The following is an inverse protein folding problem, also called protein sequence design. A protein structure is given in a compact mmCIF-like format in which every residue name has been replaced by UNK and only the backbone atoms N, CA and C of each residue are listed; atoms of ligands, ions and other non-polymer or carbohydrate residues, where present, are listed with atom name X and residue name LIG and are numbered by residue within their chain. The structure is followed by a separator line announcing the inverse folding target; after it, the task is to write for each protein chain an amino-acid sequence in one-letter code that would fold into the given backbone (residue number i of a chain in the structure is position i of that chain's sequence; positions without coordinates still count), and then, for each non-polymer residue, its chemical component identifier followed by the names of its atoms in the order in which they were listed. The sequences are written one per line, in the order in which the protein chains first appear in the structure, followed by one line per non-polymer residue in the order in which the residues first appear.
data_IF_711743624134
#
_entry.id   IF_711743624134
#
_cell.length_a   1.000
_cell.length_b   1.000
_cell.length_c   1.000
_cell.angle_alpha   90.00
_cell.angle_beta   90.00
_cell.angle_gamma   90.00
#
_symmetry.space_group_name_H-M   'P 1'
#
loop_
_entity.id
_entity.type
_entity.pdbx_description
1 polymer ?
#
# COMPACT_ATOMS: atom_id res chain seq x y z
N UNK A 1 -18.67 17.31 -21.08
CA UNK A 1 -18.40 18.27 -19.96
C UNK A 1 -18.15 17.15 -18.46
N UNK A 2 -16.87 16.45 -18.32
CA UNK A 2 -16.58 15.59 -17.33
C UNK A 2 -16.93 16.60 -15.64
N UNK A 3 -17.07 15.45 -14.79
CA UNK A 3 -17.16 16.43 -13.40
C UNK A 3 -15.92 16.41 -13.02
N UNK A 4 -15.71 17.70 -12.00
CA UNK A 4 -14.90 17.50 -11.33
C UNK A 4 -14.90 17.27 -10.34
N UNK A 5 -13.83 16.48 -9.41
CA UNK A 5 -13.80 15.91 -8.02
C UNK A 5 -13.67 16.61 -7.01
N UNK A 6 -14.18 16.69 -6.39
CA UNK A 6 -14.42 17.23 -4.80
C UNK A 6 -13.18 17.66 -4.53
N UNK A 7 -12.67 19.40 -4.17
CA UNK A 7 -12.03 20.18 -4.15
C UNK A 7 -11.38 19.79 -2.37
N UNK A 8 -11.79 19.64 -1.59
CA UNK A 8 -11.48 18.90 -0.58
C UNK A 8 -10.98 17.60 -0.72
N UNK A 9 -11.38 16.61 -1.56
CA UNK A 9 -10.25 15.48 -1.80
C UNK A 9 -8.83 15.87 -2.29
N UNK A 10 -9.11 16.81 -3.99
CA UNK A 10 -7.93 17.03 -3.68
C UNK A 10 -6.88 17.62 -2.69
N UNK A 11 -7.44 18.87 -2.07
CA UNK A 11 -6.77 19.03 -0.75
C UNK A 11 -5.89 18.02 -0.49
N UNK A 12 -6.68 17.24 0.32
CA UNK A 12 -5.88 15.79 1.18
C UNK A 12 -5.04 15.03 0.23
N UNK A 13 -5.19 14.79 -0.86
CA UNK A 13 -4.16 13.63 -1.61
C UNK A 13 -3.31 14.64 -2.73
N UNK A 14 -3.25 15.90 -3.03
CA UNK A 14 -2.16 16.56 -3.51
C UNK A 14 -0.55 16.07 -3.62
N UNK A 15 -0.33 15.81 -1.73
CA UNK A 15 0.80 16.16 -1.65
C UNK A 15 1.89 14.61 -1.82
N UNK A 16 0.77 14.08 -2.53
CA UNK A 16 1.16 12.27 -2.73
C UNK A 16 1.50 12.52 -4.16
N UNK A 17 1.48 13.47 -4.90
CA UNK A 17 2.40 13.61 -6.40
C UNK A 17 3.84 13.56 -6.19
N UNK A 18 4.03 14.36 -5.63
CA UNK A 18 5.77 14.43 -5.78
C UNK A 18 6.31 13.00 -5.01
N UNK A 19 5.82 12.79 -4.16
CA UNK A 19 6.10 11.32 -3.56
C UNK A 19 6.14 9.95 -4.54
N UNK A 20 5.28 9.95 -5.34
CA UNK A 20 5.14 8.84 -6.03
C UNK A 20 6.25 9.04 -7.57
N UNK A 21 6.18 10.39 -7.58
CA UNK A 21 6.70 10.69 -8.92
C UNK A 21 8.31 10.80 -8.46
N UNK A 22 9.11 10.79 -7.23
CA UNK A 22 10.26 10.76 -6.81
C UNK A 22 10.45 8.87 -6.36
N UNK A 23 9.49 8.07 -5.94
CA UNK A 23 9.36 7.16 -5.19
C UNK A 23 9.42 6.09 -6.54
N UNK A 24 8.50 6.47 -7.32
CA UNK A 24 8.12 5.10 -8.60
C UNK A 24 8.94 5.34 -9.84
N UNK A 25 9.90 6.78 -9.60
CA UNK A 25 10.57 7.04 -10.93
C UNK A 25 9.46 7.35 -12.38
N UNK A 26 8.54 7.71 -12.20
CA UNK A 26 7.41 7.86 -13.40
C UNK A 26 7.41 9.70 -13.51
N UNK A 27 6.56 9.82 -14.79
CA UNK A 27 6.65 11.00 -15.46
C UNK A 27 5.84 12.07 -14.42
N UNK A 28 6.02 13.24 -14.42
CA UNK A 28 4.86 14.41 -13.52
C UNK A 28 3.53 14.43 -13.79
N UNK A 29 3.60 13.73 -14.91
CA UNK A 29 1.97 14.17 -15.89
C UNK A 29 1.35 12.57 -15.15
N UNK A 30 2.02 11.43 -15.29
CA UNK A 30 1.37 10.23 -15.06
C UNK A 30 1.59 10.09 -12.92
N UNK A 31 2.08 11.02 -12.49
CA UNK A 31 1.95 11.35 -11.28
C UNK A 31 0.51 12.47 -11.14
N UNK A 32 0.85 13.74 -11.44
CA UNK A 32 -0.45 14.40 -11.70
C UNK A 32 -1.51 13.37 -12.14
N UNK A 33 -1.91 12.42 -12.72
CA UNK A 33 -3.21 11.50 -13.51
C UNK A 33 -3.03 10.55 -12.29
N UNK A 34 -2.47 10.29 -11.45
CA UNK A 34 -2.68 9.11 -10.28
C UNK A 34 -3.58 9.96 -9.48
N UNK A 35 -3.11 10.87 -9.24
CA UNK A 35 -3.55 11.87 -8.38
C UNK A 35 -5.40 12.59 -8.58
N UNK A 36 -5.78 12.38 -10.29
CA UNK A 36 -6.81 12.28 -10.76
C UNK A 36 -7.56 10.94 -10.62
N UNK A 37 -7.16 10.25 -11.11
CA UNK A 37 -7.41 9.04 -10.81
C UNK A 37 -8.21 8.76 -9.48
N UNK A 38 -7.64 9.04 -8.11
CA UNK A 38 -7.22 8.77 -7.01
C UNK A 38 -8.53 9.64 -6.68
N UNK A 39 -8.46 10.84 -6.88
CA UNK A 39 -9.66 11.74 -6.50
C UNK A 39 -11.09 11.07 -6.89
N UNK A 40 -10.92 10.75 -8.33
CA UNK A 40 -12.47 10.40 -8.86
C UNK A 40 -13.16 8.89 -8.26
N UNK A 41 -11.82 8.14 -7.85
CA UNK A 41 -12.15 7.12 -7.35
C UNK A 41 -12.88 7.32 -5.37
N UNK A 42 -12.08 8.32 -4.55
CA UNK A 42 -13.22 8.72 -3.71
C UNK A 42 -14.44 9.37 -3.54
N UNK A 43 -14.50 10.30 -5.07
CA UNK A 43 -15.27 10.93 -4.82
C UNK A 43 -16.70 10.12 -5.53
N UNK A 44 -16.64 9.11 -6.02
CA UNK A 44 -17.38 7.77 -6.33
C UNK A 44 -17.61 7.04 -5.02
N UNK A 45 -16.62 6.86 -4.53
CA UNK A 45 -17.13 6.24 -2.92
C UNK A 45 -17.87 6.82 -1.71
N UNK A 46 -17.94 8.21 -2.37
CA UNK A 46 -18.73 8.95 -1.53
C UNK A 46 -20.03 9.28 -2.35
N UNK A 47 -20.48 8.87 -3.38
CA UNK A 47 -21.81 8.87 -4.06
C UNK A 47 -22.08 7.53 -4.49
N UNK A 48 -21.46 6.24 -4.55
CA UNK A 48 -21.75 5.12 -4.59
C UNK A 48 -20.73 4.30 -3.35
N UNK A 49 -20.91 4.10 -2.16
CA UNK A 49 -19.89 3.62 -1.97
C UNK A 49 -20.09 1.96 -1.76
N UNK A 50 -21.27 1.21 -2.35
CA UNK A 50 -20.83 -0.05 -2.82
C UNK A 50 -20.32 -0.05 -4.07
N UNK A 51 -20.14 0.90 -5.20
CA UNK A 51 -19.70 0.42 -6.44
C UNK A 51 -18.38 -0.19 -6.59
N UNK A 52 -18.09 -1.34 -7.08
CA UNK A 52 -16.80 -1.94 -7.53
C UNK A 52 -15.97 -0.76 -8.20
N UNK A 53 -15.25 -0.26 -8.27
CA UNK A 53 -14.04 0.39 -8.69
C UNK A 53 -12.80 -0.24 -8.57
N UNK A 54 -11.98 -0.57 -9.44
CA UNK A 54 -10.22 -1.01 -9.46
C UNK A 54 -10.07 -0.30 -9.73
N UNK A 55 -8.51 0.69 -9.23
CA UNK A 55 -7.90 0.96 -9.69
C UNK A 55 -7.03 1.21 -10.90
N UNK A 56 -6.55 1.98 -11.84
CA UNK A 56 -4.97 1.89 -12.56
C UNK A 56 -4.11 1.43 -11.49
N UNK A 57 -2.98 1.00 -11.99
CA UNK A 57 -1.61 0.89 -10.65
C UNK A 57 -1.03 2.04 -10.00
N UNK A 58 -0.97 3.48 -11.21
CA UNK A 58 -0.22 4.67 -10.52
C UNK A 58 -1.43 4.83 -9.91
N UNK A 59 -2.58 4.84 -9.94
CA UNK A 59 -3.81 5.52 -9.13
C UNK A 59 -3.33 4.64 -7.57
N UNK A 60 -3.45 3.50 -7.41
CA UNK A 60 -3.36 1.90 -6.66
C UNK A 60 -1.87 2.56 -5.65
N UNK A 61 -0.88 3.03 -6.03
CA UNK A 61 0.63 3.24 -5.84
C UNK A 61 -0.05 4.29 -5.08
N UNK A 62 -0.67 5.42 -5.67
CA UNK A 62 -1.09 6.50 -4.54
C UNK A 62 -1.96 6.19 -3.66
N UNK A 63 -2.92 5.40 -3.71
CA UNK A 63 -3.78 5.23 -2.31
C UNK A 63 -2.99 4.39 -1.38
N UNK A 64 -2.29 3.45 -1.53
CA UNK A 64 -1.26 2.61 -0.83
C UNK A 64 -0.47 3.70 -0.22
N UNK A 65 0.05 4.88 -0.17
CA UNK A 65 1.11 5.47 -0.25
C UNK A 65 0.24 6.33 0.96
N UNK A 66 -1.00 6.98 0.93
CA UNK A 66 -2.04 7.76 1.59
C UNK A 66 -2.37 6.72 2.79
N UNK A 67 -2.60 5.08 2.43
CA UNK A 67 -3.10 4.19 3.64
C UNK A 67 -1.67 4.08 4.65
N UNK A 68 -0.24 3.93 4.07
CA UNK A 68 0.82 3.74 5.25
C UNK A 68 0.96 4.92 5.70
N UNK A 69 0.68 6.13 5.51
CA UNK A 69 0.50 7.27 6.34
C UNK A 69 -0.78 6.57 7.45
N UNK A 70 -0.81 5.93 8.14
CA UNK A 70 -2.13 5.87 9.08
C UNK A 70 -2.61 7.04 9.56
N UNK A 71 -1.93 7.81 10.50
CA UNK A 71 -2.43 8.83 11.15
C UNK A 71 -3.64 9.67 9.83
N UNK A 72 -2.71 10.08 8.70
CA UNK A 72 -3.47 10.94 8.16
C UNK A 72 -4.32 10.34 7.25
N UNK A 73 -4.21 9.37 7.02
CA UNK A 73 -5.46 8.29 5.99
C UNK A 73 -6.45 8.15 6.80
N UNK A 74 -6.45 7.54 8.37
CA UNK A 74 -7.79 7.60 9.31
C UNK A 74 -8.50 8.95 9.56
N UNK A 75 -7.30 9.89 9.40
CA UNK A 75 -8.01 10.97 9.50
C UNK A 75 -9.12 11.92 8.33
N UNK A 76 -8.42 11.40 7.09
CA UNK A 76 -9.19 11.85 5.79
C UNK A 76 -10.20 10.91 5.98
N UNK A 77 -10.52 9.68 6.15
CA UNK A 77 -11.59 8.72 6.32
C UNK A 77 -12.71 9.39 6.59
N UNK A 78 -11.83 9.51 7.91
CA UNK A 78 -13.79 10.44 8.39
C UNK A 78 -13.98 11.85 7.97
N UNK A 79 -12.87 12.30 7.92
CA UNK A 79 -13.54 13.57 7.22
C UNK A 79 -14.10 13.73 6.11
N UNK A 80 -13.93 12.78 5.04
CA UNK A 80 -14.36 13.14 3.43
C UNK A 80 -15.63 11.70 3.63
N UNK A 81 -15.65 11.05 4.27
CA UNK A 81 -16.39 9.61 4.11
C UNK A 81 -17.53 9.80 5.10
N UNK A 82 -16.92 10.32 6.35
CA UNK A 82 -17.67 9.80 7.67
C UNK A 82 -17.38 8.25 8.47
N UNK A 83 -16.54 7.89 7.36
CA UNK A 83 -16.26 6.39 8.26
C UNK A 83 -14.66 6.16 7.68
N UNK A 84 -14.21 4.84 8.31
CA UNK A 84 -12.74 4.33 7.60
C UNK A 84 -13.20 3.69 6.47
N UNK A 85 -12.54 4.18 4.87
CA UNK A 85 -12.56 3.24 3.95
C UNK A 85 -11.27 2.14 4.14
N UNK A 86 -11.71 0.81 4.48
CA UNK A 86 -11.01 -0.26 4.16
C UNK A 86 -10.80 -0.35 2.48
N UNK A 87 -9.06 -0.71 2.76
CA UNK A 87 -8.76 -1.14 1.27
C UNK A 87 -8.47 -2.65 1.50
N UNK A 88 -10.00 -3.11 0.62
CA UNK A 88 -10.44 -4.50 0.49
C UNK A 88 -9.76 -5.06 -0.52
N UNK A 89 -8.80 -6.23 -0.24
CA UNK A 89 -7.83 -7.40 -1.45
C UNK A 89 -8.82 -8.29 -1.10
N UNK A 90 -9.00 -8.66 -2.45
CA UNK A 90 -9.63 -9.48 -3.10
C UNK A 90 -8.82 -10.97 -2.30
N UNK A 91 -9.35 -11.90 -2.04
CA UNK A 91 -8.87 -13.14 -2.20
C UNK A 91 -8.54 -13.97 -3.10
N UNK A 92 -6.94 -14.48 -3.60
CA UNK A 92 -6.58 -14.78 -4.37
C UNK A 92 -7.14 -16.10 -4.76
N UNK A 93 -8.49 -16.79 -3.75
CA UNK A 93 -8.73 -17.85 -3.95
C UNK A 93 -10.65 -17.43 -4.80
N UNK A 94 -10.93 -16.14 -5.15
CA UNK A 94 -12.15 -15.83 -5.82
C UNK A 94 -12.00 -16.14 -6.89
N UNK A 95 -12.06 -17.18 -7.64
CA UNK A 95 -11.71 -17.86 -8.93
C UNK A 95 -13.07 -17.62 -9.74
N UNK A 96 -13.48 -16.48 -9.71
CA UNK A 96 -14.87 -16.56 -10.49
C UNK A 96 -15.50 -14.93 -11.07
N UNK A 97 -14.40 -14.08 -10.81
CA UNK A 97 -14.39 -12.66 -11.53
C UNK A 97 -13.58 -12.73 -12.40
N UNK A 98 -14.13 -11.88 -13.55
CA UNK A 98 -13.17 -11.49 -14.84
C UNK A 98 -12.39 -10.54 -14.22
N UNK A 99 -11.40 -10.12 -13.48
CA UNK A 99 -11.25 -9.18 -13.28
C UNK A 99 -10.68 -7.86 -13.87
N UNK A 100 -10.16 -8.55 -15.19
CA UNK A 100 -9.47 -7.94 -15.76
C UNK A 100 -10.80 -7.05 -16.89
N UNK A 101 -11.67 -7.71 -16.87
CA UNK A 101 -12.99 -6.84 -17.56
C UNK A 101 -13.54 -6.15 -16.13
N UNK A 102 -13.68 -5.99 -15.09
CA UNK A 102 -14.22 -5.09 -14.18
C UNK A 102 -12.99 -4.34 -14.40
N UNK A 103 -11.82 -4.18 -13.93
CA UNK A 103 -10.40 -2.94 -14.63
C UNK A 103 -10.79 -2.32 -15.48
N UNK A 104 -11.29 -2.82 -16.79
CA UNK A 104 -11.32 -2.01 -18.09
C UNK A 104 -12.45 -1.12 -17.52
N UNK A 105 -13.55 -1.65 -17.22
CA UNK A 105 -15.12 -0.84 -17.07
C UNK A 105 -14.87 -0.19 -16.21
N UNK A 106 -13.56 -0.14 -14.94
CA UNK A 106 -13.37 0.98 -14.02
C UNK A 106 -13.01 1.94 -14.70
N UNK A 107 -11.90 1.90 -14.99
CA UNK A 107 -10.83 2.57 -16.13
C UNK A 107 -12.18 3.45 -17.05
N UNK A 108 -12.56 2.72 -18.07
CA UNK A 108 -13.54 3.70 -19.18
C UNK A 108 -14.80 4.32 -18.31
N UNK A 109 -14.96 3.75 -16.99
CA UNK A 109 -15.61 4.71 -16.28
C UNK A 109 -15.78 5.88 -15.83
N UNK A 110 -14.11 5.85 -15.27
CA UNK A 110 -13.91 6.88 -14.59
C UNK A 110 -13.57 8.02 -15.21
N UNK A 111 -13.10 7.70 -16.66
CA UNK A 111 -12.43 8.87 -17.78
C UNK A 111 -13.40 9.37 -18.32
N UNK A 112 -14.17 8.22 -18.81
CA UNK A 112 -15.92 9.30 -19.46
C UNK A 112 -16.46 10.05 -18.55
N UNK A 113 -16.84 9.54 -17.21
CA UNK A 113 -16.99 10.51 -15.63
C UNK A 113 -16.42 11.81 -15.85
N UNK A 114 -15.07 11.71 -15.55
CA UNK A 114 -14.17 12.71 -14.82
C UNK A 114 -13.12 13.10 -15.67
N UNK A 115 -13.27 12.81 -16.99
CA UNK A 115 -12.66 13.46 -18.49
C UNK A 115 -10.88 13.14 -17.85
N UNK A 116 -10.56 11.89 -17.59
CA UNK A 116 -9.25 11.88 -17.57
C UNK A 116 -8.85 10.79 -18.77
N UNK A 117 -7.12 10.59 -18.72
CA UNK A 117 -6.96 10.56 -19.77
C UNK A 117 -6.14 8.94 -19.66
N UNK A 118 -5.62 8.17 -20.92
CA UNK A 118 -5.24 6.92 -20.35
C UNK A 118 -3.41 7.34 -19.62
N UNK A 119 -2.89 8.36 -19.98
CA UNK A 119 -1.89 9.01 -19.75
C UNK A 119 -0.42 8.89 -20.63
N UNK A 120 0.29 9.29 -20.24
CA UNK A 120 1.46 9.21 -21.32
C UNK A 120 2.20 8.03 -21.69
N UNK A 121 1.32 7.07 -20.86
CA UNK A 121 2.66 5.66 -21.05
C UNK A 121 1.14 4.49 -20.62
N UNK A 122 -0.11 4.57 -21.35
CA UNK A 122 -0.89 3.77 -21.07
C UNK A 122 -0.97 2.91 -21.41
N UNK A 123 0.19 2.01 -22.28
CA UNK A 123 0.62 0.42 -22.13
C UNK A 123 0.90 -0.14 -20.51
N UNK A 124 1.72 0.95 -19.71
CA UNK A 124 2.45 0.32 -18.09
C UNK A 124 1.03 0.74 -17.57
N UNK A 125 0.04 1.59 -17.64
CA UNK A 125 -1.17 1.35 -16.42
C UNK A 125 -2.06 -0.04 -17.45
N UNK A 126 -2.03 -0.54 -18.07
CA UNK A 126 -3.30 -1.03 -18.32
C UNK A 126 -3.74 -2.54 -17.27
N UNK A 127 -2.59 -2.47 -16.18
CA UNK A 127 -3.47 -3.62 -15.56
C UNK A 127 -3.09 -2.81 -13.61
N UNK A 128 -3.37 -3.98 -12.81
CA UNK A 128 -3.35 -3.87 -11.51
C UNK A 128 -1.99 -4.53 -10.88
N UNK A 129 -1.38 -5.23 -11.82
CA UNK A 129 -0.48 -5.96 -10.83
C UNK A 129 -1.15 -7.43 -10.92
N UNK A 130 -1.89 -8.06 -11.67
CA UNK A 130 -2.17 -9.18 -11.43
C UNK A 130 -0.99 -9.89 -12.38
N UNK A 131 -0.31 -9.41 -13.29
CA UNK A 131 0.36 -10.29 -13.99
C UNK A 131 1.99 -10.26 -14.11
N UNK A 132 2.16 -8.90 -13.46
CA UNK A 132 3.97 -8.60 -13.27
C UNK A 132 4.22 -8.60 -11.90
N UNK A 133 5.08 -10.22 -11.02
CA UNK A 133 6.52 -9.84 -10.45
C UNK A 133 6.48 -8.36 -10.49
N UNK A 134 6.88 -7.45 -9.26
CA UNK A 134 7.68 -6.52 -8.83
C UNK A 134 6.49 -5.10 -9.19
N UNK A 135 5.19 -5.71 -8.71
CA UNK A 135 3.88 -4.83 -8.67
C UNK A 135 4.18 -3.40 -8.11
N UNK A 136 5.07 -3.48 -7.04
CA UNK A 136 5.62 -2.35 -5.95
C UNK A 136 7.28 -1.69 -6.39
N UNK A 137 7.79 -2.19 -7.59
CA UNK A 137 9.18 -1.46 -7.36
C UNK A 137 9.40 -1.88 -9.25
N UNK A 138 10.16 -0.84 -9.74
CA UNK A 138 10.48 -0.51 -11.18
C UNK A 138 11.77 -2.14 -11.66
N UNK A 139 12.56 -1.73 -10.11
CA UNK A 139 14.12 -2.94 -10.27
C UNK A 139 13.47 -4.04 -9.01
N UNK A 140 13.93 -5.13 -9.44
CA UNK A 140 13.68 -6.17 -8.21
C UNK A 140 14.58 -5.88 -6.90
N UNK A 141 14.61 -5.98 -5.72
CA UNK A 141 15.35 -5.93 -4.79
C UNK A 141 16.58 -6.71 -5.01
N UNK A 142 17.53 -6.36 -5.26
CA UNK A 142 18.84 -6.93 -5.23
C UNK A 142 19.01 -7.96 -4.46
N UNK A 143 19.50 -9.19 -4.58
CA UNK A 143 19.86 -10.26 -3.90
C UNK A 143 21.06 -10.35 -2.32
N UNK A 144 21.47 -9.24 -3.04
CA UNK A 144 22.38 -8.67 -2.01
C UNK A 144 22.31 -7.88 -0.97
N UNK A 145 20.85 -7.06 -0.34
CA UNK A 145 20.09 -6.77 0.82
C UNK A 145 19.18 -7.95 1.70
N UNK A 146 19.73 -9.19 0.87
CA UNK A 146 19.07 -10.15 1.90
C UNK A 146 20.23 -10.63 2.85
N UNK A 147 21.62 -10.15 2.82
CA UNK A 147 22.54 -10.73 3.95
C UNK A 147 22.84 -9.50 4.63
N UNK A 148 22.11 -8.04 4.84
CA UNK A 148 22.11 -7.48 5.77
C UNK A 148 21.43 -7.76 6.86
N UNK A 149 21.96 -8.22 7.69
CA UNK A 149 21.09 -8.90 9.26
C UNK A 149 20.20 -7.94 9.98
N UNK A 150 18.72 -8.88 10.31
CA UNK A 150 18.01 -8.02 11.21
C UNK A 150 18.80 -8.69 12.51
N UNK A 151 19.01 -7.86 13.79
CA UNK A 151 19.25 -8.55 15.29
C UNK A 151 18.19 -9.38 16.18
N UNK A 152 17.24 -9.38 15.30
CA UNK A 152 16.29 -10.47 15.95
C UNK A 152 16.73 -11.80 16.29
N UNK A 153 16.52 -12.13 17.21
CA UNK A 153 16.86 -13.80 17.13
C UNK A 153 15.11 -14.55 16.71
N UNK A 154 15.12 -15.00 15.35
CA UNK A 154 14.01 -15.19 15.02
C UNK A 154 13.75 -16.83 15.60
N UNK A 155 14.82 -17.50 15.66
CA UNK A 155 14.64 -18.83 16.72
C UNK A 155 13.39 -18.35 17.52
N UNK A 156 13.30 -17.82 18.39
CA UNK A 156 12.36 -17.10 19.70
C UNK A 156 11.14 -17.30 19.40
N UNK A 157 10.53 -17.16 18.08
CA UNK A 157 9.15 -16.93 17.59
C UNK A 157 8.29 -17.66 17.74
N UNK A 158 7.75 -18.26 18.98
CA UNK A 158 6.82 -19.71 19.12
C UNK A 158 5.97 -19.76 17.55
N UNK A 159 6.24 -20.92 16.67
CA UNK A 159 5.25 -21.45 15.74
C UNK A 159 3.63 -21.52 16.48
N UNK A 160 3.93 -21.74 17.46
CA UNK A 160 2.55 -22.23 17.85
C UNK A 160 1.62 -20.36 18.33
N UNK A 161 2.28 -19.37 18.48
CA UNK A 161 1.71 -18.42 18.42
C UNK A 161 0.56 -17.73 17.24
N UNK A 162 -0.54 -17.44 17.81
CA UNK A 162 -1.78 -17.05 16.56
C UNK A 162 -1.68 -16.12 15.46
N UNK A 163 -0.80 -14.92 16.13
CA UNK A 163 0.02 -13.94 14.81
C UNK A 163 0.55 -15.16 13.85
N UNK A 164 1.41 -15.34 14.33
CA UNK A 164 2.61 -16.19 13.22
C UNK A 164 1.65 -17.14 12.20
N UNK A 165 0.46 -18.21 13.09
CA UNK A 165 -0.59 -18.86 11.96
C UNK A 165 -1.11 -18.11 11.31
N UNK A 166 -1.60 -17.09 11.78
CA UNK A 166 -2.72 -16.40 10.99
C UNK A 166 -1.50 -15.46 9.77
N UNK A 167 -0.26 -15.04 10.24
CA UNK A 167 0.26 -14.04 9.04
C UNK A 167 0.86 -14.59 7.94
N UNK A 168 1.89 -16.19 8.25
CA UNK A 168 2.98 -16.66 7.41
C UNK A 168 2.53 -17.07 6.71
N UNK A 169 0.71 -17.33 6.48
CA UNK A 169 -0.13 -17.99 5.73
C UNK A 169 -0.30 -17.26 3.96
N UNK A 170 0.32 -15.73 3.93
CA UNK A 170 -0.25 -15.11 2.62
C UNK A 170 0.32 -13.91 2.69
N UNK A 171 1.30 -13.53 3.81
CA UNK A 171 2.06 -12.18 3.84
C UNK A 171 3.39 -12.81 2.80
N UNK A 172 3.93 -13.97 3.30
CA UNK A 172 4.96 -14.30 1.97
C UNK A 172 4.65 -14.51 0.40
N UNK A 173 3.71 -14.77 0.17
CA UNK A 173 3.02 -15.19 -1.22
C UNK A 173 3.32 -13.75 -1.47
N UNK A 174 2.18 -12.94 -0.90
CA UNK A 174 2.12 -11.30 -1.47
C UNK A 174 3.56 -10.64 -1.84
N UNK A 175 4.71 -10.96 -0.64
CA UNK A 175 5.91 -10.27 -0.71
C UNK A 175 7.07 -10.72 -1.89
N UNK A 176 6.53 -12.24 -2.10
CA UNK A 176 7.13 -12.77 -3.48
C UNK A 176 6.45 -11.97 -4.90
N UNK A 177 4.94 -11.57 -5.01
CA UNK A 177 4.37 -11.41 -5.87
C UNK A 177 4.60 -9.87 -6.17
N UNK A 178 5.01 -9.29 -5.21
CA UNK A 178 4.85 -7.67 -5.05
C UNK A 178 5.93 -6.94 -5.15
N UNK A 179 7.20 -7.26 -4.50
CA UNK A 179 8.51 -7.44 -4.69
C UNK A 179 9.26 -7.92 -5.73
N UNK A 180 9.24 -9.08 -6.37
CA UNK A 180 9.80 -9.91 -6.61
C UNK A 180 10.71 -11.07 -5.33
N UNK A 181 10.47 -10.90 -4.12
CA UNK A 181 11.36 -11.40 -3.58
C UNK A 181 11.12 -13.74 -3.73
N UNK A 182 12.86 -13.58 -3.38
CA UNK A 182 12.22 -15.55 -3.32
C UNK A 182 11.42 -15.67 -2.29
N UNK A 183 11.13 -17.34 -1.93
CA UNK A 183 10.92 -17.16 -0.75
C UNK A 183 11.18 -17.64 0.60
N UNK A 184 12.38 -17.63 0.43
CA UNK A 184 13.27 -17.47 2.11
C UNK A 184 13.25 -16.21 2.14
N UNK A 185 13.63 -14.96 1.29
CA UNK A 185 13.64 -13.79 1.85
C UNK A 185 12.16 -12.91 2.12
N UNK A 186 11.29 -13.68 1.50
CA UNK A 186 10.06 -13.23 1.79
C UNK A 186 9.58 -13.70 3.34
N UNK A 187 9.84 -15.23 3.11
CA UNK A 187 9.63 -15.50 5.05
C UNK A 187 10.53 -14.79 5.83
N UNK A 188 11.38 -14.69 5.64
CA UNK A 188 12.93 -14.16 6.52
C UNK A 188 12.09 -12.74 7.12
N UNK A 189 11.53 -11.87 6.29
CA UNK A 189 11.06 -10.45 6.32
C UNK A 189 9.60 -10.64 7.08
N UNK A 190 8.46 -11.30 6.75
CA UNK A 190 7.75 -11.81 7.89
C UNK A 190 8.07 -12.52 9.03
N UNK A 191 8.93 -12.85 9.32
CA UNK A 191 9.15 -13.25 10.71
C UNK A 191 9.64 -12.39 11.67
N UNK A 192 10.55 -11.68 10.81
CA UNK A 192 11.58 -10.19 11.56
C UNK A 192 10.00 -9.06 11.80
N UNK A 193 8.86 -9.00 10.85
CA UNK A 193 7.70 -8.06 11.22
C UNK A 193 6.91 -8.79 12.30
N UNK A 194 6.79 -10.25 12.54
CA UNK A 194 6.04 -10.33 13.87
C UNK A 194 7.11 -10.81 15.31
N UNK A 195 8.25 -10.96 14.57
CA UNK A 195 9.23 -10.58 16.22
C UNK A 195 9.38 -9.19 16.52
N UNK A 196 8.89 -8.35 15.63
CA UNK A 196 8.93 -6.80 15.83
C UNK A 196 7.57 -6.50 16.30
N UNK A 197 6.45 -6.63 16.03
CA UNK A 197 5.16 -6.24 16.92
C UNK A 197 5.67 -7.33 18.12
N UNK A 198 5.80 -8.28 18.02
CA UNK A 198 5.55 -9.14 19.62
C UNK A 198 6.54 -7.84 20.29
N UNK A 199 8.01 -7.86 20.05
CA UNK A 199 8.95 -6.67 20.79
C UNK A 199 8.20 -5.54 20.88
N UNK A 200 7.32 -4.55 19.82
CA UNK A 200 6.93 -3.86 20.30
C UNK A 200 5.86 -3.74 21.75
N UNK A 201 5.15 -4.92 21.66
CA UNK A 201 3.98 -5.28 22.98
C UNK A 201 5.20 -5.39 24.03
N UNK A 202 5.81 -5.41 24.31
CA UNK A 202 6.42 -6.40 25.31
C UNK A 202 7.19 -5.12 26.24
N UNK A 203 8.22 -4.38 25.47
CA UNK A 203 9.16 -3.32 25.49
C UNK A 203 9.02 -2.30 24.46
N UNK A 204 7.85 -1.93 24.52
CA UNK A 204 7.49 -0.43 23.02
C UNK A 204 8.19 0.25 22.36
N UNK A 205 8.44 1.47 22.46
CA UNK A 205 9.43 2.32 21.43
C UNK A 205 10.69 2.06 21.94
N UNK A 206 11.07 1.06 22.35
CA UNK A 206 12.16 0.24 22.23
C UNK A 206 12.69 -0.73 21.90
N UNK A 207 12.09 -1.17 20.98
CA UNK A 207 11.97 -1.86 19.96
C UNK A 207 13.12 -1.61 19.29
N UNK A 208 13.98 -2.55 18.51
CA UNK A 208 15.12 -2.21 17.11
C UNK A 208 13.87 -1.79 15.91
N UNK A 209 14.48 -1.00 15.13
CA UNK A 209 14.04 -0.97 13.75
C UNK A 209 14.38 -2.32 12.97
N UNK A 210 13.49 -2.42 11.86
CA UNK A 210 13.53 -3.65 11.35
C UNK A 210 14.37 -3.63 9.39
N UNK A 211 15.15 -4.38 9.68
CA UNK A 211 15.32 -4.34 8.35
C UNK A 211 14.69 -3.97 7.34
N UNK A 212 14.78 -3.76 5.88
CA UNK A 212 13.84 -3.67 4.65
C UNK A 212 12.80 -4.78 4.54
N UNK A 213 13.09 -5.90 4.47
CA UNK A 213 12.36 -6.75 4.85
C UNK A 213 10.98 -6.87 5.52
N UNK A 214 11.62 -6.83 6.63
CA UNK A 214 10.31 -6.84 7.86
C UNK A 214 9.66 -5.39 7.53
N UNK A 215 10.37 -4.23 6.96
CA UNK A 215 9.52 -3.21 6.87
C UNK A 215 8.72 -3.15 5.96
N UNK A 216 8.71 -3.48 4.54
CA UNK A 216 7.77 -4.76 3.37
C UNK A 216 7.12 -5.29 3.71
N UNK A 217 7.38 -6.11 4.57
CA UNK A 217 6.12 -7.01 5.47
C UNK A 217 5.02 -6.25 6.15
N UNK A 218 6.05 -5.14 6.85
CA UNK A 218 4.75 -4.31 7.58
C UNK A 218 4.11 -3.63 6.57
N UNK A 219 4.36 -3.28 5.84
CA UNK A 219 4.02 -1.96 4.61
C UNK A 219 2.48 -3.02 4.36
N UNK A 220 3.04 -4.28 3.70
CA UNK A 220 1.97 -4.96 3.19
C UNK A 220 0.96 -5.21 3.79
N UNK A 221 1.29 -6.13 5.17
CA UNK A 221 0.50 -6.12 6.41
C UNK A 221 -0.44 -4.92 6.67
N UNK A 222 -0.32 -3.51 6.76
CA UNK A 222 -0.80 -2.38 6.83
C UNK A 222 -1.72 -2.10 5.71
N UNK A 223 -1.44 -2.22 4.45
CA UNK A 223 -2.73 -2.52 3.55
C UNK A 223 -3.41 -3.26 3.25
N UNK A 224 -3.42 -4.29 4.02
CA UNK A 224 -4.58 -5.06 4.51
C UNK A 224 -5.22 -4.59 5.69
N UNK A 225 -5.96 -3.36 5.56
CA UNK A 225 -6.53 -2.78 6.75
C UNK A 225 -7.29 -3.19 8.01
N UNK A 226 -8.42 -4.15 6.90
CA UNK A 226 -9.03 -5.14 8.22
C UNK A 226 -7.86 -6.05 8.58
N UNK A 227 -7.07 -6.68 8.57
CA UNK A 227 -6.69 -8.04 8.96
C UNK A 227 -5.30 -7.32 9.93
N UNK A 228 -4.92 -6.25 9.61
CA UNK A 228 -4.12 -5.33 10.28
C UNK A 228 -4.96 -4.58 11.53
N UNK A 229 -5.77 -4.42 11.46
CA UNK A 229 -6.48 -3.43 12.39
C UNK A 229 -7.10 -4.81 13.22
N UNK A 230 -7.42 -5.86 13.05
CA UNK A 230 -7.90 -6.59 14.15
C UNK A 230 -6.41 -7.00 14.96
N UNK A 231 -5.27 -7.96 14.07
CA UNK A 231 -4.24 -8.09 14.78
C UNK A 231 -3.65 -6.72 15.32
N UNK A 232 -3.69 -5.69 15.35
CA UNK A 232 -3.40 -4.91 15.89
C UNK A 232 -4.32 -4.65 17.71
N UNK A 233 -5.71 -4.82 17.67
CA UNK A 233 -6.46 -4.51 18.69
C UNK A 233 -6.15 -5.96 19.80
N UNK A 234 -5.82 -7.20 18.59
CA UNK A 234 -5.78 -8.61 19.70
C UNK A 234 -4.56 -8.39 20.10
N UNK A 235 -3.55 -8.06 19.59
CA UNK A 235 -2.18 -7.84 20.25
C UNK A 235 -2.09 -6.37 20.87
N UNK A 236 -2.55 -5.43 20.86
CA UNK A 236 -1.71 -4.60 21.66
C UNK A 236 -3.61 -3.48 22.43
N UNK A 237 -4.42 -3.92 22.28
CA UNK A 237 -5.72 -3.69 22.61
C UNK A 237 -6.17 -2.11 21.95
N UNK A 238 -5.33 -1.86 20.80
CA UNK A 238 -5.33 -0.37 19.90
C UNK A 238 -4.82 -0.23 18.21
N UNK A 239 -5.56 0.13 17.64
CA UNK A 239 -4.45 0.46 16.26
C UNK A 239 -3.30 1.02 16.29
N UNK A 240 -1.58 0.19 16.10
CA UNK A 240 -0.72 0.59 16.30
C UNK A 240 -0.63 1.46 14.57
N UNK A 241 -0.14 2.57 15.23
CA UNK A 241 0.28 3.69 14.24
C UNK A 241 1.19 3.58 13.52
N UNK A 242 1.80 3.25 12.21
CA UNK A 242 2.88 3.25 11.71
C UNK A 242 3.77 4.25 11.44
N UNK A 243 4.63 4.52 11.69
CA UNK A 243 5.48 6.16 11.88
C UNK A 243 6.49 6.03 10.15
N UNK A 244 5.37 6.26 9.30
CA UNK A 244 6.00 6.17 7.39
C UNK A 244 7.15 7.01 7.99
N UNK A 245 8.04 6.61 7.07
CA UNK A 245 9.61 7.34 7.56
C UNK A 245 10.07 7.17 5.41
N UNK A 246 9.56 8.81 5.03
CA UNK A 246 9.91 8.49 3.79
C UNK A 246 11.46 8.43 3.28
N UNK A 247 11.81 7.41 2.58
CA UNK A 247 12.82 7.20 2.15
C UNK A 247 13.80 8.25 1.76
N UNK A 248 15.00 8.22 3.22
CA UNK A 248 15.78 9.26 3.00
C UNK A 248 16.41 9.71 1.45
N UNK A 249 16.01 9.34 0.51
CA UNK A 249 15.91 9.99 -1.12
C UNK A 249 15.03 11.16 -0.90
N UNK A 250 13.87 11.49 0.00
CA UNK A 250 13.33 12.82 -0.36
C UNK A 250 13.76 13.48 0.75
N UNK A 251 14.16 13.47 1.82
CA UNK A 251 14.65 14.49 2.75
C UNK A 251 16.09 15.37 1.74
N UNK A 252 16.53 14.86 0.49
CA UNK A 252 17.03 15.70 -0.63
C UNK A 252 16.45 16.72 -1.21
N UNK A 253 15.34 16.55 -1.37
CA UNK A 253 14.76 17.58 -2.86
C UNK A 253 13.60 18.40 -1.92
N UNK A 254 13.55 17.97 -0.35
CA UNK A 254 12.89 19.28 0.18
C UNK A 254 13.70 20.21 1.03
N UNK A 255 14.84 20.30 0.49
CA UNK A 255 15.65 21.35 0.62
C UNK A 255 16.35 22.38 0.04
N UNK A 256 15.45 22.13 -1.34
CA UNK A 256 15.89 23.12 -2.46
C UNK A 256 14.83 23.97 -2.88
N UNK A 257 13.86 24.11 -2.11
CA UNK A 257 12.47 25.25 -2.13
C UNK A 257 12.53 25.71 -0.52
N UNK A 258 13.31 26.04 0.22
CA UNK A 258 13.35 27.12 1.53
C UNK A 258 14.31 27.63 0.34
#
# INVERSE_FOLDING_TARGET
MGIKCNPLITMHIRHLQPLIFDKYEISSSDAELAIKYLGAFFDVKIHQPNKTIILPQIADWAWHELILDTRKYRLFCYQIFGRFLSHIKENLTSSRRDLKAEFEHSCKFLQETYNLSDGDNPDEWKESGWGKPMYRLREPIDKVVCNTCSSFELSAIKKEHWLYQKVVTWLPLRLMQRFGLSASAAQYGVLEHIAHLISLKEIGNRAEDTSLLGELAWQEHILWTDHYTEDCNNLFGYFLHYNYRPNKRVQASQNIYQ
#
